data_IF_945813630838
#
_entry.id   IF_945813630838
#
_cell.length_a   1.000
_cell.length_b   1.000
_cell.length_c   1.000
_cell.angle_alpha   90.00
_cell.angle_beta   90.00
_cell.angle_gamma   90.00
#
_symmetry.space_group_name_H-M   'P 1'
#
loop_
_entity.id
_entity.type
_entity.pdbx_description
1 polymer ?
#
# COMPACT_ATOMS: atom_id res chain seq x y z
N UNK A 1 10.05 22.22 4.00
CA UNK A 1 9.51 20.98 3.94
C UNK A 1 10.05 20.09 3.10
N UNK A 2 9.90 18.52 3.41
CA UNK A 2 10.66 17.51 2.40
C UNK A 2 8.88 17.02 1.85
N UNK A 3 9.25 17.04 0.31
CA UNK A 3 8.16 16.55 -0.64
C UNK A 3 7.47 15.32 0.00
N UNK A 4 7.78 14.06 0.27
CA UNK A 4 7.22 12.99 1.17
C UNK A 4 6.58 13.97 2.17
N UNK A 5 6.81 14.65 3.08
CA UNK A 5 6.51 15.00 4.35
C UNK A 5 4.88 16.23 3.81
N UNK A 6 5.26 16.88 2.72
CA UNK A 6 3.99 17.57 2.34
C UNK A 6 2.94 16.43 2.12
N UNK A 7 3.50 15.58 0.95
CA UNK A 7 2.68 14.71 0.31
C UNK A 7 1.70 13.69 1.46
N UNK A 8 2.38 13.14 2.50
CA UNK A 8 2.12 12.89 3.77
C UNK A 8 0.96 13.42 4.82
N UNK A 9 1.17 14.43 5.16
CA UNK A 9 0.58 15.77 5.27
C UNK A 9 -1.09 16.01 4.72
N UNK A 10 -0.96 15.91 3.03
CA UNK A 10 -1.92 15.92 2.72
C UNK A 10 -2.83 14.66 2.79
N UNK A 11 -2.12 13.69 2.36
CA UNK A 11 -2.85 12.10 1.92
C UNK A 11 -3.28 12.20 3.70
N UNK A 12 -3.07 12.72 4.84
CA UNK A 12 -4.04 12.47 5.93
C UNK A 12 -4.69 13.22 6.63
N UNK A 13 -5.13 14.58 5.52
CA UNK A 13 -6.30 15.42 5.51
C UNK A 13 -7.42 14.17 4.28
N UNK A 14 -7.13 13.89 3.58
CA UNK A 14 -7.74 13.26 2.75
C UNK A 14 -8.20 12.08 3.14
N UNK A 15 -7.67 11.08 4.05
CA UNK A 15 -8.26 9.70 4.83
C UNK A 15 -9.38 10.43 6.36
N UNK A 16 -8.65 11.38 6.90
CA UNK A 16 -9.69 12.21 7.49
C UNK A 16 -11.05 12.33 7.22
N UNK A 17 -10.74 13.05 5.57
CA UNK A 17 -11.82 13.48 5.01
C UNK A 17 -12.88 12.44 4.46
N UNK A 18 -12.20 11.38 4.25
CA UNK A 18 -12.85 9.96 3.84
C UNK A 18 -13.50 9.10 5.31
N UNK A 19 -13.56 9.82 6.38
CA UNK A 19 -14.07 9.03 7.26
C UNK A 19 -13.10 8.31 8.36
N UNK A 20 -11.86 8.28 8.20
CA UNK A 20 -10.80 7.60 8.73
C UNK A 20 -10.92 5.84 8.82
N UNK A 21 -10.80 5.39 7.19
CA UNK A 21 -10.57 4.08 6.76
C UNK A 21 -10.11 3.36 7.60
N UNK A 22 -8.47 3.91 7.90
CA UNK A 22 -8.16 3.30 8.40
C UNK A 22 -6.77 4.56 9.74
N UNK A 23 -5.95 3.91 10.59
CA UNK A 23 -5.21 4.81 11.10
C UNK A 23 -4.54 5.74 10.82
N UNK A 24 -4.55 7.03 10.42
CA UNK A 24 -3.86 7.82 10.80
C UNK A 24 -1.96 7.55 11.34
N UNK A 25 -0.97 7.86 10.53
CA UNK A 25 0.52 7.60 11.21
C UNK A 25 1.00 9.46 11.18
N UNK A 26 1.99 9.58 12.07
CA UNK A 26 2.56 11.30 12.05
C UNK A 26 3.12 11.39 10.57
N UNK A 27 2.89 12.20 9.70
CA UNK A 27 4.08 12.70 9.02
C UNK A 27 5.26 12.36 9.06
N UNK A 28 6.11 12.04 7.89
CA UNK A 28 7.72 11.86 8.42
C UNK A 28 8.36 11.92 7.08
N UNK A 29 9.52 12.14 7.01
CA UNK A 29 10.36 12.57 5.58
C UNK A 29 10.59 11.23 4.75
N UNK A 30 10.09 10.11 5.54
CA UNK A 30 10.18 8.95 5.02
C UNK A 30 9.32 8.72 3.50
N UNK A 31 10.16 7.97 2.89
CA UNK A 31 9.63 7.45 1.43
C UNK A 31 8.29 6.35 1.51
N UNK A 32 7.94 6.18 2.82
CA UNK A 32 7.47 4.90 3.04
C UNK A 32 5.96 5.12 3.94
N UNK A 33 4.64 4.31 4.23
CA UNK A 33 3.93 4.80 5.32
C UNK A 33 2.62 3.30 5.03
N UNK A 34 2.98 2.82 6.42
CA UNK A 34 2.59 1.59 6.79
C UNK A 34 1.14 1.87 7.41
N UNK A 35 0.22 1.07 7.28
CA UNK A 35 -0.87 0.48 7.71
C UNK A 35 -1.21 -0.68 7.99
N UNK A 36 -1.06 -0.86 9.20
CA UNK A 36 -1.54 -2.63 10.41
C UNK A 36 -3.11 -3.06 9.44
N UNK A 37 -2.95 -4.39 9.13
CA UNK A 37 -4.03 -4.69 8.86
C UNK A 37 -4.23 -5.91 10.13
N UNK A 38 -4.18 -6.12 11.12
CA UNK A 38 -4.73 -6.73 12.44
C UNK A 38 -3.83 -8.14 12.81
N UNK A 39 -2.71 -8.32 12.18
CA UNK A 39 -1.54 -8.89 12.49
C UNK A 39 -0.22 -8.59 12.39
N UNK A 40 0.59 -9.26 13.10
CA UNK A 40 2.41 -9.12 12.67
C UNK A 40 2.91 -9.38 11.90
N UNK A 41 2.40 -10.31 10.94
CA UNK A 41 2.86 -11.24 9.69
C UNK A 41 3.30 -10.38 8.79
N UNK A 42 2.12 -9.44 8.12
CA UNK A 42 2.13 -8.49 7.38
C UNK A 42 1.21 -7.22 7.78
N UNK A 43 1.89 -6.22 6.84
CA UNK A 43 1.25 -5.22 6.80
C UNK A 43 1.19 -4.73 5.67
N UNK A 44 0.21 -3.30 4.87
CA UNK A 44 0.07 -2.56 4.02
C UNK A 44 1.04 -1.64 4.09
N UNK A 45 1.85 -1.54 2.76
CA UNK A 45 3.01 0.00 2.82
C UNK A 45 2.51 0.61 1.47
N UNK A 46 2.91 1.62 1.68
CA UNK A 46 2.39 2.67 0.75
C UNK A 46 3.95 3.36 0.31
N UNK A 47 4.35 3.14 -0.84
CA UNK A 47 5.63 3.87 -1.40
C UNK A 47 5.49 4.71 -2.32
N UNK A 48 6.40 6.02 -2.14
CA UNK A 48 6.28 6.64 -3.08
C UNK A 48 8.18 6.77 -3.93
N UNK A 49 7.81 6.22 -5.16
CA UNK A 49 9.45 5.78 -5.65
C UNK A 49 9.78 7.00 -7.04
N UNK A 50 10.93 7.06 -7.04
CA UNK A 50 11.58 8.03 -7.74
C UNK A 50 10.47 9.17 -8.38
N UNK A 51 10.03 10.02 -7.71
CA UNK A 51 8.88 10.93 -8.27
C UNK A 51 8.52 10.78 -9.73
N UNK A 52 7.53 9.58 -9.71
CA UNK A 52 6.79 8.98 -10.72
C UNK A 52 5.76 8.15 -10.63
N UNK A 53 6.22 7.42 -9.56
CA UNK A 53 5.20 6.04 -8.93
C UNK A 53 5.14 5.98 -7.71
N UNK A 54 3.81 5.66 -7.39
CA UNK A 54 3.34 4.62 -5.92
C UNK A 54 3.15 3.92 -5.87
N UNK A 55 3.59 3.21 -5.10
CA UNK A 55 3.82 1.63 -4.74
C UNK A 55 3.01 1.61 -3.82
N UNK A 56 1.55 0.58 -3.86
CA UNK A 56 0.89 0.40 -2.50
C UNK A 56 0.82 -1.44 -2.34
N UNK A 57 1.01 -1.82 -1.49
CA UNK A 57 2.03 -3.26 -1.33
C UNK A 57 1.89 -4.05 0.13
N UNK A 58 1.21 -5.01 -0.20
CA UNK A 58 1.23 -6.12 1.32
C UNK A 58 2.62 -6.17 1.29
N UNK A 59 3.39 -5.85 2.56
CA UNK A 59 4.33 -6.48 2.60
C UNK A 59 4.53 -7.51 4.18
N UNK A 60 4.83 -8.77 3.64
CA UNK A 60 5.35 -9.74 4.63
C UNK A 60 6.28 -9.64 5.12
N UNK A 61 6.51 -10.10 6.40
CA UNK A 61 8.19 -9.27 7.02
C UNK A 61 8.74 -10.77 7.28
N UNK A 62 8.19 -11.74 7.37
CA UNK A 62 9.27 -13.00 7.75
C UNK A 62 8.63 -14.26 7.42
N UNK A 63 7.58 -14.62 6.50
CA UNK A 63 6.69 -15.69 6.07
C UNK A 63 6.26 -15.89 4.71
N UNK A 64 7.51 -16.96 4.32
CA UNK A 64 7.49 -17.51 3.36
C UNK A 64 6.24 -18.29 3.49
N UNK A 65 5.85 -19.18 3.78
CA UNK A 65 4.87 -19.96 4.13
C UNK A 65 3.79 -19.12 3.82
N UNK A 66 3.53 -17.88 4.65
CA UNK A 66 2.21 -17.13 4.58
C UNK A 66 2.51 -16.25 2.87
N UNK A 67 3.21 -16.33 2.76
CA UNK A 67 3.27 -15.86 0.62
C UNK A 67 2.86 -16.71 -0.21
N UNK A 68 3.37 -18.32 0.37
CA UNK A 68 3.69 -19.27 -1.10
C UNK A 68 1.89 -19.70 -0.50
N UNK A 69 1.38 -19.30 0.62
CA UNK A 69 -0.55 -19.65 0.98
C UNK A 69 -1.21 -18.89 -0.05
N UNK A 70 -0.80 -17.45 0.32
CA UNK A 70 -1.72 -16.74 -0.71
C UNK A 70 -1.24 -16.87 -1.77
N UNK A 71 -0.52 -17.38 -2.68
CA UNK A 71 0.12 -17.50 -3.56
C UNK A 71 -0.67 -18.64 -4.40
N UNK A 72 -0.81 -19.28 -3.90
CA UNK A 72 -2.17 -21.06 -4.13
C UNK A 72 -2.89 -20.23 -4.49
N UNK A 73 -3.51 -18.85 -3.27
CA UNK A 73 -5.20 -18.77 -3.97
C UNK A 73 -5.24 -17.25 -4.62
N UNK A 74 -3.78 -16.75 -5.36
CA UNK A 74 -3.59 -15.87 -6.29
C UNK A 74 -5.09 -15.86 -7.07
N UNK A 75 -5.92 -16.69 -7.82
CA UNK A 75 -6.41 -16.12 -8.92
C UNK A 75 -8.11 -15.68 -8.04
N UNK A 76 -8.14 -15.86 -7.12
CA UNK A 76 -9.11 -15.80 -6.30
C UNK A 76 -9.26 -14.54 -5.52
N UNK A 77 -7.63 -14.49 -5.06
CA UNK A 77 -6.93 -13.13 -4.32
C UNK A 77 -7.58 -12.01 -5.03
N UNK A 78 -7.20 -11.93 -6.74
CA UNK A 78 -7.00 -11.04 -7.77
C UNK A 78 -8.31 -10.44 -8.04
N UNK A 79 -9.07 -11.97 -7.85
CA UNK A 79 -10.93 -11.57 -8.59
C UNK A 79 -11.42 -10.44 -7.62
N UNK A 80 -11.46 -11.48 -6.04
CA UNK A 80 -11.92 -10.54 -4.95
C UNK A 80 -11.07 -8.93 -5.10
N UNK A 81 -9.98 -8.71 -4.90
CA UNK A 81 -9.28 -7.49 -5.14
C UNK A 81 -10.03 -6.57 -6.57
N UNK A 82 -10.08 -7.17 -7.61
CA UNK A 82 -11.35 -6.87 -8.57
C UNK A 82 -9.52 -5.83 -9.39
N UNK A 83 -8.32 -6.30 -9.57
CA UNK A 83 -7.22 -6.11 -9.88
C UNK A 83 -6.01 -7.00 -9.72
N UNK A 84 -4.61 -7.12 -10.94
CA UNK A 84 -4.39 -8.13 -10.35
C UNK A 84 -2.74 -7.17 -9.43
N UNK A 85 -1.74 -8.04 -9.21
CA UNK A 85 -0.96 -7.48 -8.72
C UNK A 85 0.58 -8.03 -9.13
N UNK A 86 1.47 -7.29 -8.45
CA UNK A 86 2.44 -8.36 -8.89
C UNK A 86 3.26 -9.29 -7.47
N UNK A 87 3.14 -10.25 -7.80
CA UNK A 87 3.63 -11.42 -6.69
C UNK A 87 5.13 -11.52 -6.26
N UNK A 88 5.71 -11.35 -5.24
CA UNK A 88 7.24 -11.05 -5.48
C UNK A 88 7.85 -11.99 -4.05
N UNK A 89 7.86 -12.70 -4.09
CA UNK A 89 8.79 -14.03 -3.22
C UNK A 89 9.86 -13.20 -2.28
N UNK A 90 10.89 -12.93 -3.39
CA UNK A 90 11.84 -12.27 -3.22
C UNK A 90 12.69 -13.55 -1.96
N UNK A 91 13.16 -14.43 -2.93
CA UNK A 91 13.85 -15.68 -2.36
C UNK A 91 15.14 -15.66 -1.50
N UNK A 92 15.66 -13.97 -2.15
CA UNK A 92 17.03 -13.58 -2.14
C UNK A 92 16.58 -12.95 -0.58
N UNK A 93 15.19 -12.57 -0.19
CA UNK A 93 15.32 -11.90 1.34
C UNK A 93 14.55 -12.46 2.49
N UNK A 94 14.63 -11.96 3.28
CA UNK A 94 13.10 -12.37 4.27
C UNK A 94 11.99 -11.92 3.71
N UNK A 95 11.90 -10.88 3.58
CA UNK A 95 10.39 -10.43 3.23
C UNK A 95 9.97 -11.19 2.02
N UNK A 96 8.73 -10.28 1.91
CA UNK A 96 7.66 -11.31 0.50
C UNK A 96 6.98 -9.75 0.36
N UNK A 97 6.84 -9.00 -0.83
CA UNK A 97 5.70 -8.39 -1.46
C UNK A 97 4.42 -8.47 -2.35
N UNK A 98 3.66 -8.13 -2.33
CA UNK A 98 2.24 -8.24 -3.10
C UNK A 98 2.42 -6.89 -3.40
N UNK A 99 2.75 -6.42 -4.79
CA UNK A 99 2.79 -5.12 -5.15
C UNK A 99 1.70 -4.82 -6.20
N UNK A 100 1.46 -3.36 -6.23
CA UNK A 100 0.30 -2.90 -6.88
C UNK A 100 0.41 -0.90 -7.43
N UNK A 101 1.03 -1.18 -8.71
CA UNK A 101 1.24 0.26 -9.28
C UNK A 101 0.46 1.19 -9.46
N UNK A 102 1.11 2.89 -8.86
CA UNK A 102 -0.01 3.72 -9.47
C UNK A 102 0.90 4.35 -9.62
N UNK A 103 0.46 4.98 -11.26
CA UNK A 103 1.03 5.74 -12.01
C UNK A 103 0.80 7.39 -11.61
N UNK A 104 1.67 8.10 -12.25
CA UNK A 104 1.29 9.82 -12.21
C UNK A 104 1.59 10.41 -11.24
N UNK A 105 1.86 9.87 -10.19
CA UNK A 105 3.22 10.96 -8.73
C UNK A 105 4.46 11.61 -9.78
N UNK A 106 3.99 13.02 -9.53
CA UNK A 106 4.83 14.33 -9.77
C UNK A 106 4.82 14.68 -8.55
N UNK A 107 6.44 15.54 -8.31
CA UNK A 107 6.51 16.39 -7.16
C UNK A 107 6.40 17.74 -7.60
N UNK A 108 6.66 18.15 -9.30
CA UNK A 108 6.85 19.47 -9.20
C UNK A 108 5.51 19.50 -10.07
N UNK A 109 4.51 18.67 -10.40
CA UNK A 109 3.11 18.87 -10.58
C UNK A 109 2.19 18.22 -9.48
N UNK A 110 1.28 19.09 -8.70
CA UNK A 110 0.50 18.34 -7.80
C UNK A 110 -0.99 18.69 -7.77
N UNK A 111 -1.33 19.06 -9.03
CA UNK A 111 -2.87 19.37 -9.51
C UNK A 111 -3.69 17.68 -9.30
N UNK A 112 -3.17 16.84 -9.84
CA UNK A 112 -3.56 15.13 -9.30
C UNK A 112 -3.46 14.85 -8.25
N UNK A 113 -2.82 15.13 -6.96
CA UNK A 113 -2.58 15.03 -5.41
C UNK A 113 -3.76 14.10 -5.38
N UNK A 114 -5.23 15.26 -5.19
CA UNK A 114 -6.39 14.38 -4.66
C UNK A 114 -7.03 13.12 -5.38
N UNK A 115 -6.93 12.92 -6.60
CA UNK A 115 -6.85 11.42 -7.20
C UNK A 115 -6.21 10.95 -6.65
N UNK A 116 -4.94 10.89 -6.71
CA UNK A 116 -4.32 10.06 -6.97
C UNK A 116 -4.34 9.33 -5.24
N UNK A 117 -4.18 10.44 -4.47
CA UNK A 117 -4.14 10.05 -2.32
C UNK A 117 -5.97 9.23 -2.63
N UNK A 118 -6.95 9.55 -3.39
CA UNK A 118 -7.83 9.31 -3.12
C UNK A 118 -8.03 7.16 -3.86
N UNK A 119 -6.88 7.18 -5.03
CA UNK A 119 -7.06 6.31 -5.25
C UNK A 119 -6.07 4.81 -4.75
N UNK A 120 -5.22 5.77 -3.56
CA UNK A 120 -4.18 4.87 -2.75
C UNK A 120 -4.82 4.83 -1.85
N UNK A 121 -5.88 5.31 -1.21
CA UNK A 121 -6.99 4.97 -0.36
C UNK A 121 -7.70 3.93 -0.32
N UNK A 122 -8.43 3.85 -1.51
CA UNK A 122 -9.74 3.27 -2.07
C UNK A 122 -8.99 1.72 -2.29
N UNK A 123 -7.40 1.63 -2.79
CA UNK A 123 -6.57 0.32 -2.65
C UNK A 123 -6.60 -0.60 -0.81
N UNK A 124 -6.00 0.61 -0.54
CA UNK A 124 -5.51 0.21 0.87
C UNK A 124 -6.88 -0.58 1.36
N UNK A 125 -8.10 0.29 1.78
CA UNK A 125 -9.09 -0.19 2.00
C UNK A 125 -9.49 -1.26 1.85
N UNK A 126 -9.55 -1.69 0.03
CA UNK A 126 -9.85 -3.53 -0.04
C UNK A 126 -8.84 -4.55 -0.27
N UNK A 127 -7.55 -3.00 0.01
CA UNK A 127 -6.50 -4.98 0.22
C UNK A 127 -6.81 -4.96 2.04
N UNK A 128 -6.90 -3.93 2.79
CA UNK A 128 -7.30 -4.17 3.87
C UNK A 128 -8.43 -5.14 4.38
N UNK A 129 -9.23 -5.04 3.53
CA UNK A 129 -11.05 -6.02 3.41
C UNK A 129 -10.50 -7.10 2.88
N UNK A 130 -9.47 -7.73 2.36
CA UNK A 130 -9.45 -8.74 1.22
C UNK A 130 -8.37 -9.33 2.48
N UNK A 131 -7.35 -9.27 2.15
CA UNK A 131 -6.16 -10.18 2.95
C UNK A 131 -6.33 -10.25 4.53
N UNK A 132 -6.96 -9.88 5.40
CA UNK A 132 -7.33 -10.73 6.71
C UNK A 132 -7.97 -11.80 6.34
N UNK A 133 -8.62 -11.89 5.18
CA UNK A 133 -9.36 -13.12 5.19
C UNK A 133 -8.56 -14.33 4.84
N UNK A 134 -7.23 -14.13 4.18
CA UNK A 134 -6.88 -15.05 3.95
C UNK A 134 -5.75 -15.38 4.33
N UNK A 135 -4.91 -14.19 5.64
CA UNK A 135 -3.96 -14.78 6.81
C UNK A 135 -4.90 -15.32 7.92
#
# INVERSE_FOLDING_TARGET
>A
MSENLYFWTEFNKVVLEKGKPFNIRKPYTDAWYDVAIGTSEAQISIRLISKKHIIVELYINNSKELFDKLFSQKDEIEKELGFKMQWKRLDDMKASRIQYFIKGLDFDNKDNYPDLMSKIIEKVVVLKNVFPKYI
#
